data_IF_666734868407
#
_entry.id   IF_666734868407
#
_cell.length_a   1.000
_cell.length_b   1.000
_cell.length_c   1.000
_cell.angle_alpha   90.00
_cell.angle_beta   90.00
_cell.angle_gamma   90.00
#
_symmetry.space_group_name_H-M   'P 1'
#
loop_
_entity.id
_entity.type
_entity.pdbx_description
1 polymer ?
#
# COMPACT_ATOMS: atom_id res chain seq x y z
N UNK A 1 -24.89 21.16 34.64
CA UNK A 1 -24.31 21.61 33.46
C UNK A 1 -22.79 20.08 32.91
N UNK A 2 -22.63 19.91 34.19
CA UNK A 2 -21.65 18.91 33.30
C UNK A 2 -21.21 17.78 32.75
N UNK A 3 -22.87 17.44 32.96
CA UNK A 3 -23.36 16.18 31.83
C UNK A 3 -22.84 16.46 30.35
N UNK A 4 -23.35 17.34 29.93
CA UNK A 4 -22.98 17.57 28.20
C UNK A 4 -21.33 17.44 27.94
N UNK A 5 -20.75 18.02 28.55
CA UNK A 5 -19.31 17.80 28.44
C UNK A 5 -18.55 15.94 28.12
N UNK A 6 -18.89 15.50 29.15
CA UNK A 6 -18.57 14.04 29.10
C UNK A 6 -18.80 13.28 27.93
N UNK A 7 -20.46 14.11 27.82
CA UNK A 7 -21.15 13.01 26.36
C UNK A 7 -20.45 13.80 24.96
N UNK A 8 -19.92 15.11 24.88
CA UNK A 8 -18.95 15.60 23.86
C UNK A 8 -18.06 14.82 23.42
N UNK A 9 -17.20 14.31 24.36
CA UNK A 9 -15.71 13.67 24.54
C UNK A 9 -15.92 12.41 23.83
N UNK A 10 -17.26 11.82 24.65
CA UNK A 10 -17.46 10.40 23.83
C UNK A 10 -18.06 9.89 22.88
N UNK A 11 -18.73 11.12 22.18
CA UNK A 11 -19.39 11.73 20.67
C UNK A 11 -17.95 11.38 19.53
N UNK A 12 -16.95 12.38 19.90
CA UNK A 12 -15.56 12.65 20.14
C UNK A 12 -14.80 11.38 19.17
N UNK A 13 -14.52 10.84 20.48
CA UNK A 13 -13.64 9.77 20.47
C UNK A 13 -14.16 8.55 19.87
N UNK A 14 -15.23 8.37 19.75
CA UNK A 14 -16.33 7.41 19.32
C UNK A 14 -16.30 7.49 17.77
N UNK A 15 -16.05 8.69 17.42
CA UNK A 15 -16.26 9.16 15.27
C UNK A 15 -14.51 8.51 15.14
N UNK A 16 -13.57 9.00 16.20
CA UNK A 16 -12.05 8.81 15.71
C UNK A 16 -11.88 7.18 15.95
N UNK A 17 -12.73 6.12 16.69
CA UNK A 17 -12.79 5.21 16.80
C UNK A 17 -13.10 4.29 15.31
N UNK A 18 -14.32 4.72 14.78
CA UNK A 18 -15.06 4.70 13.78
C UNK A 18 -13.96 4.62 12.83
N UNK A 19 -13.82 5.68 12.73
CA UNK A 19 -12.52 5.96 11.12
C UNK A 19 -11.55 5.19 11.73
N UNK A 20 -10.81 4.83 12.88
CA UNK A 20 -9.98 3.91 12.96
C UNK A 20 -10.22 2.65 12.16
N UNK A 21 -11.25 2.28 12.57
CA UNK A 21 -11.62 0.77 12.30
C UNK A 21 -12.04 0.67 10.43
N UNK A 22 -12.72 1.78 9.89
CA UNK A 22 -12.87 1.51 8.60
C UNK A 22 -11.56 1.63 8.04
N UNK A 23 -10.45 2.79 8.41
CA UNK A 23 -9.53 2.66 8.08
C UNK A 23 -8.36 1.39 8.30
N UNK A 24 -8.68 0.43 9.12
CA UNK A 24 -8.06 -1.01 9.40
C UNK A 24 -9.13 -2.02 8.22
N UNK A 25 -10.28 -1.81 7.91
CA UNK A 25 -10.88 -2.48 7.27
C UNK A 25 -10.30 -2.54 6.02
N UNK A 26 -9.57 -1.18 5.76
CA UNK A 26 -9.43 -0.82 4.02
C UNK A 26 -7.93 -1.79 3.85
N UNK A 27 -7.26 -1.81 4.95
CA UNK A 27 -5.80 -2.37 5.05
C UNK A 27 -5.88 -3.51 4.85
N UNK A 28 -6.62 -4.31 5.79
CA UNK A 28 -7.21 -5.66 5.51
C UNK A 28 -7.91 -6.19 3.96
N UNK A 29 -8.37 -5.26 3.33
CA UNK A 29 -8.91 -5.97 2.33
C UNK A 29 -7.62 -5.56 1.02
N UNK A 30 -6.87 -4.66 1.47
CA UNK A 30 -5.63 -4.58 0.46
C UNK A 30 -4.64 -5.74 0.74
N UNK A 31 -4.42 -5.79 1.98
CA UNK A 31 -4.02 -7.46 2.54
C UNK A 31 -4.62 -8.81 1.69
N UNK A 32 -5.48 -8.86 2.00
CA UNK A 32 -6.62 -10.04 1.12
C UNK A 32 -6.28 -9.86 -0.19
N UNK A 33 -6.03 -8.71 -1.19
CA UNK A 33 -6.06 -9.03 -2.19
C UNK A 33 -4.31 -9.42 -2.55
N UNK A 34 -3.22 -8.57 -1.97
CA UNK A 34 -2.22 -9.33 -2.23
C UNK A 34 -2.29 -10.84 -1.93
N UNK A 35 -2.81 -11.46 -1.10
CA UNK A 35 -2.81 -12.60 -0.61
C UNK A 35 -3.23 -13.87 -2.11
N UNK A 36 -4.46 -13.09 -2.27
CA UNK A 36 -4.95 -14.15 -3.42
C UNK A 36 -3.80 -13.61 -4.19
N UNK A 37 -3.82 -12.59 -5.19
CA UNK A 37 -2.36 -12.01 -5.93
C UNK A 37 -1.17 -13.24 -5.48
N UNK A 38 -0.78 -13.45 -4.57
CA UNK A 38 0.24 -14.25 -3.95
C UNK A 38 -0.25 -16.10 -4.61
N UNK A 39 -1.33 -16.42 -4.57
CA UNK A 39 -1.81 -17.77 -4.36
C UNK A 39 -1.90 -17.83 -5.45
N UNK A 40 -2.77 -16.69 -6.48
CA UNK A 40 -3.09 -16.76 -7.88
C UNK A 40 -2.63 -16.59 -9.42
N UNK A 41 -1.71 -15.37 -8.95
CA UNK A 41 -0.83 -14.83 -9.68
C UNK A 41 0.64 -16.04 -10.54
N UNK A 42 0.91 -15.37 -11.48
CA UNK A 42 1.91 -15.57 -12.05
C UNK A 42 3.06 -15.55 -11.57
N UNK A 43 4.15 -15.85 -11.18
CA UNK A 43 5.24 -15.22 -10.72
C UNK A 43 6.15 -15.31 -12.13
N UNK A 44 7.04 -13.81 -12.15
CA UNK A 44 7.98 -13.87 -13.17
C UNK A 44 9.45 -12.99 -13.14
N UNK A 45 10.24 -13.00 -14.13
CA UNK A 45 11.20 -11.75 -13.60
C UNK A 45 11.03 -10.78 -14.63
N UNK A 46 10.90 -9.67 -14.15
CA UNK A 46 10.86 -8.34 -15.21
C UNK A 46 12.41 -7.78 -14.90
N UNK A 47 12.72 -6.96 -16.20
CA UNK A 47 13.90 -6.57 -16.16
C UNK A 47 13.47 -4.57 -16.16
N UNK A 48 14.60 -3.92 -15.74
CA UNK A 48 14.44 -2.59 -15.53
C UNK A 48 15.22 -2.16 -16.70
N UNK A 49 14.40 -1.42 -17.49
CA UNK A 49 14.77 -1.05 -18.93
C UNK A 49 15.00 0.35 -19.23
N UNK A 50 14.54 0.91 -18.30
CA UNK A 50 14.64 2.62 -18.21
C UNK A 50 14.06 2.97 -16.95
N UNK A 51 14.67 4.46 -16.86
CA UNK A 51 13.92 5.48 -15.48
C UNK A 51 12.84 6.07 -16.43
N UNK A 52 11.87 6.55 -15.73
CA UNK A 52 11.03 7.54 -16.36
C UNK A 52 11.18 8.47 -14.93
N UNK A 53 11.69 9.75 -15.42
CA UNK A 53 11.99 11.04 -14.98
C UNK A 53 10.72 11.70 -14.25
N UNK A 54 10.50 11.28 -12.30
CA UNK A 54 9.38 12.67 -12.55
C UNK A 54 10.24 14.25 -12.16
N UNK A 55 10.39 15.33 -12.71
CA UNK A 55 10.88 16.48 -12.40
C UNK A 55 9.93 17.14 -11.50
N UNK A 56 10.58 17.54 -10.10
CA UNK A 56 9.64 18.02 -8.86
C UNK A 56 10.45 19.30 -8.76
N UNK A 57 10.12 19.94 -7.89
CA UNK A 57 10.25 20.77 -7.07
C UNK A 57 11.90 20.87 -6.44
N UNK A 58 11.99 19.86 -5.64
CA UNK A 58 13.19 19.37 -5.18
C UNK A 58 14.14 18.36 -5.27
N UNK A 59 13.99 18.53 -6.66
CA UNK A 59 15.13 17.37 -8.11
C UNK A 59 14.28 16.71 -9.00
N UNK A 60 14.93 15.29 -9.37
CA UNK A 60 14.65 14.72 -10.45
C UNK A 60 14.67 13.62 -9.62
N UNK A 61 13.13 12.63 -9.85
CA UNK A 61 12.99 11.37 -9.13
C UNK A 61 12.93 10.07 -10.09
N UNK A 62 13.51 9.00 -9.64
CA UNK A 62 13.80 8.15 -10.45
C UNK A 62 12.87 7.06 -10.57
N UNK A 63 11.67 6.84 -11.33
CA UNK A 63 10.73 5.64 -11.34
C UNK A 63 11.47 4.42 -12.24
N UNK A 64 11.85 3.12 -11.78
CA UNK A 64 12.43 2.30 -12.72
C UNK A 64 11.22 2.03 -13.29
N UNK A 65 11.24 1.18 -14.84
CA UNK A 65 10.65 1.28 -16.17
C UNK A 65 10.95 -0.06 -15.70
N UNK A 66 9.59 -1.69 -15.51
CA UNK A 66 9.99 -2.89 -15.86
C UNK A 66 9.47 -3.09 -17.19
N UNK A 67 9.96 -4.72 -17.51
CA UNK A 67 9.36 -5.39 -18.36
C UNK A 67 10.03 -6.61 -18.11
N UNK A 68 8.72 -7.41 -18.57
CA UNK A 68 8.25 -9.03 -18.77
C UNK A 68 7.95 -9.58 -20.07
N UNK A 69 8.21 -10.40 -19.98
CA UNK A 69 7.36 -11.26 -20.96
C UNK A 69 6.13 -12.35 -20.57
N UNK A 70 5.15 -12.01 -20.30
CA UNK A 70 3.94 -12.83 -20.66
C UNK A 70 3.72 -14.16 -21.22
N UNK A 71 2.69 -14.77 -19.81
CA UNK A 71 2.48 -16.59 -21.09
C UNK A 71 2.73 -16.17 -22.24
N UNK A 72 1.82 -15.24 -22.87
CA UNK A 72 1.86 -15.20 -24.60
C UNK A 72 3.25 -15.04 -25.77
N UNK A 73 4.12 -14.72 -24.55
CA UNK A 73 5.42 -14.39 -25.02
C UNK A 73 5.54 -12.82 -25.33
N UNK A 74 4.29 -11.89 -25.31
CA UNK A 74 3.75 -10.52 -25.39
C UNK A 74 5.05 -9.67 -23.99
N UNK A 75 5.68 -8.85 -24.55
CA UNK A 75 6.35 -7.75 -24.36
C UNK A 75 5.58 -6.98 -22.92
N UNK A 76 5.83 -6.76 -21.97
CA UNK A 76 4.29 -6.17 -21.01
C UNK A 76 5.63 -5.13 -20.37
N UNK A 77 5.53 -3.88 -20.43
CA UNK A 77 6.01 -2.68 -19.97
C UNK A 77 5.44 -2.21 -18.79
N UNK A 78 5.68 -1.64 -17.65
CA UNK A 78 5.04 -1.18 -16.35
C UNK A 78 5.79 0.23 -15.68
N UNK A 79 5.37 0.91 -15.34
CA UNK A 79 6.38 1.86 -14.91
C UNK A 79 5.95 1.73 -13.00
N UNK A 80 7.04 1.65 -12.27
CA UNK A 80 7.11 1.81 -10.71
C UNK A 80 5.71 2.74 -10.48
N UNK A 81 5.66 2.64 -9.92
CA UNK A 81 4.69 3.47 -8.89
C UNK A 81 4.96 3.77 -7.94
N UNK A 82 6.60 4.39 -7.29
CA UNK A 82 7.41 4.45 -6.79
C UNK A 82 8.74 5.06 -7.29
N UNK A 83 8.82 6.49 -6.83
CA UNK A 83 9.63 6.85 -7.10
C UNK A 83 10.77 7.01 -6.20
N UNK A 84 12.16 7.27 -6.33
CA UNK A 84 12.94 7.18 -5.66
C UNK A 84 13.93 7.99 -6.21
N UNK A 85 15.27 8.61 -5.12
CA UNK A 85 16.53 9.43 -5.32
C UNK A 85 17.12 8.36 -3.91
N UNK A 86 18.03 7.74 -4.07
CA UNK A 86 18.44 6.88 -5.37
C UNK A 86 17.85 6.40 -5.61
N UNK A 87 17.86 5.32 -6.93
CA UNK A 87 16.60 4.59 -7.75
C UNK A 87 16.83 3.18 -6.29
N UNK A 88 15.75 2.48 -6.53
CA UNK A 88 15.37 1.36 -5.92
C UNK A 88 15.88 0.53 -6.73
N UNK A 89 16.34 0.50 -7.85
CA UNK A 89 16.41 -0.25 -9.14
C UNK A 89 17.19 -0.46 -10.24
N UNK A 90 18.76 -0.85 -10.42
CA UNK A 90 19.37 -0.51 -11.53
C UNK A 90 18.78 -1.15 -13.09
N UNK A 91 19.03 -0.09 -13.76
CA UNK A 91 19.01 -0.38 -15.54
C UNK A 91 19.59 -2.07 -15.83
N UNK A 92 18.38 -2.45 -16.03
CA UNK A 92 19.07 -4.10 -16.89
C UNK A 92 18.92 -5.17 -15.09
N UNK A 93 18.48 -4.83 -13.97
CA UNK A 93 18.10 -5.32 -13.03
C UNK A 93 17.49 -6.26 -13.36
N UNK A 94 17.46 -7.52 -12.81
CA UNK A 94 16.32 -8.32 -12.82
C UNK A 94 15.60 -8.82 -11.55
N UNK A 95 14.24 -7.96 -11.67
CA UNK A 95 13.20 -8.23 -10.57
C UNK A 95 12.28 -9.24 -10.59
N UNK A 96 12.25 -10.01 -8.85
CA UNK A 96 10.75 -11.09 -9.16
C UNK A 96 9.53 -10.30 -9.10
N UNK A 97 8.80 -10.44 -10.12
CA UNK A 97 7.46 -10.19 -10.15
C UNK A 97 5.93 -10.87 -9.82
N UNK A 98 4.93 -10.52 -9.57
CA UNK A 98 3.79 -11.70 -9.46
C UNK A 98 2.42 -10.68 -10.26
N UNK A 99 1.56 -11.20 -11.35
CA UNK A 99 0.94 -10.82 -11.69
C UNK A 99 0.03 -11.23 -12.07
N UNK A 100 -1.67 -10.96 -11.82
CA UNK A 100 -2.46 -11.54 -12.79
C UNK A 100 -2.66 -11.47 -13.98
N UNK A 101 -2.70 -13.19 -14.21
CA UNK A 101 -2.87 -13.46 -16.40
C UNK A 101 -4.42 -12.91 -16.44
N UNK A 102 -5.71 -12.67 -15.52
CA UNK A 102 -6.89 -12.33 -15.92
C UNK A 102 -6.83 -10.79 -15.71
N UNK A 103 -5.98 -10.29 -14.92
CA UNK A 103 -6.05 -8.54 -14.71
C UNK A 103 -4.88 -8.27 -14.95
N UNK A 104 -4.00 -7.75 -15.45
CA UNK A 104 -2.56 -6.95 -16.23
C UNK A 104 -2.22 -5.78 -15.79
N UNK A 105 -3.40 -5.24 -15.09
CA UNK A 105 -3.00 -3.98 -14.08
C UNK A 105 -3.04 -4.55 -12.46
N UNK A 106 -2.61 -5.60 -12.79
CA UNK A 106 -2.08 -5.90 -11.13
C UNK A 106 -0.68 -6.96 -10.83
N UNK A 107 -0.11 -5.97 -11.90
CA UNK A 107 1.51 -6.07 -10.84
C UNK A 107 2.05 -5.77 -10.04
N UNK A 108 2.77 -6.96 -8.95
CA UNK A 108 3.28 -6.28 -7.98
C UNK A 108 5.30 -6.93 -7.80
N UNK A 109 5.89 -6.12 -7.42
CA UNK A 109 7.29 -6.85 -7.50
C UNK A 109 7.49 -7.72 -6.00
N UNK A 110 7.99 -8.73 -6.13
CA UNK A 110 7.97 -9.56 -4.74
C UNK A 110 8.95 -8.85 -4.05
N UNK A 111 8.69 -8.30 -3.05
CA UNK A 111 9.15 -7.25 -2.10
C UNK A 111 8.26 -7.20 -1.38
N UNK A 112 8.37 -7.04 -0.15
CA UNK A 112 7.88 -6.17 1.50
C UNK A 112 7.25 -5.13 0.85
N UNK A 113 8.06 -4.04 0.08
CA UNK A 113 7.09 -2.76 0.14
C UNK A 113 6.51 -2.78 -1.00
N UNK A 114 6.81 -3.75 -2.22
CA UNK A 114 6.06 -4.07 -2.92
C UNK A 114 4.33 -4.00 -3.32
N UNK A 115 4.46 -5.45 -2.20
CA UNK A 115 3.51 -6.03 -1.68
C UNK A 115 2.20 -5.28 -0.48
N UNK A 116 3.08 -5.15 0.18
CA UNK A 116 2.43 -4.69 1.67
C UNK A 116 2.75 -3.25 1.77
N UNK A 117 2.81 -2.28 1.23
CA UNK A 117 3.02 -0.84 1.37
C UNK A 117 1.47 -0.18 1.98
N UNK A 118 0.35 -0.74 0.75
CA UNK A 118 -0.78 -0.45 1.31
C UNK A 118 -1.36 -0.66 2.35
N UNK A 119 -1.49 -1.78 2.47
CA UNK A 119 -1.45 -2.45 4.12
C UNK A 119 -1.12 -1.65 5.22
N UNK A 120 0.63 -1.83 4.90
CA UNK A 120 1.06 -0.78 6.21
C UNK A 120 0.72 0.43 6.24
N UNK A 121 0.64 1.28 5.02
CA UNK A 121 0.50 2.52 5.66
C UNK A 121 -0.77 2.87 5.89
N UNK A 122 -1.71 2.41 5.36
CA UNK A 122 -3.14 2.55 6.00
C UNK A 122 -3.43 2.22 7.42
N UNK A 123 -2.77 0.62 7.86
CA UNK A 123 -2.80 0.73 9.11
C UNK A 123 -2.23 1.58 10.05
N UNK A 124 -0.55 1.79 9.80
CA UNK A 124 0.31 3.30 10.28
C UNK A 124 -0.75 3.94 10.81
N UNK A 125 -1.77 4.72 9.71
CA UNK A 125 -2.47 6.10 10.25
C UNK A 125 -3.90 5.30 11.12
N UNK A 126 -4.13 4.15 10.74
CA UNK A 126 -5.21 3.42 11.97
C UNK A 126 -5.26 3.58 13.41
N UNK A 127 -4.29 2.97 13.53
CA UNK A 127 -3.13 2.55 14.90
C UNK A 127 -3.86 3.44 15.78
N UNK A 128 -2.98 5.02 15.62
CA UNK A 128 -3.58 5.85 16.51
C UNK A 128 -4.62 6.14 16.35
N UNK A 129 -5.51 6.13 15.54
CA UNK A 129 -6.93 6.40 15.66
C UNK A 129 -7.41 5.36 16.57
N UNK A 130 -7.29 4.09 16.60
CA UNK A 130 -7.60 3.07 17.43
C UNK A 130 -7.28 3.07 18.91
N UNK A 131 -6.33 3.63 18.77
CA UNK A 131 -5.72 3.74 20.13
C UNK A 131 -6.27 4.86 21.40
N UNK A 132 -6.48 5.84 20.27
CA UNK A 132 -6.59 7.08 21.46
C UNK A 132 -8.06 7.13 21.15
N UNK A 133 -9.13 6.50 20.25
CA UNK A 133 -10.94 6.50 20.76
C UNK A 133 -10.52 5.39 21.84
N UNK A 134 -9.97 3.86 21.49
CA UNK A 134 -10.70 2.68 22.19
C UNK A 134 -9.93 2.86 23.58
N UNK A 135 -8.85 3.95 24.10
CA UNK A 135 -8.14 3.51 25.23
C UNK A 135 -9.32 4.44 26.07
N UNK A 136 -9.85 5.36 25.59
CA UNK A 136 -11.09 6.78 26.16
C UNK A 136 -12.23 5.89 25.84
N UNK A 137 -12.63 5.43 25.19
CA UNK A 137 -14.11 4.54 25.96
C UNK A 137 -13.72 3.39 26.43
N UNK A 138 -13.11 2.71 27.03
CA UNK A 138 -12.75 1.49 27.77
C UNK A 138 -12.24 2.53 29.05
N UNK A 139 -11.45 3.45 29.29
CA UNK A 139 -11.60 4.10 30.20
C UNK A 139 -13.07 4.90 30.97
N UNK A 140 -14.00 5.44 30.21
CA UNK A 140 -15.10 5.41 30.39
C UNK A 140 -16.10 4.63 30.49
N UNK A 141 -15.48 3.16 30.31
CA UNK A 141 -16.21 1.86 30.93
C UNK A 141 -16.11 1.50 32.21
N UNK A 142 -15.02 1.65 32.18
CA UNK A 142 -14.61 1.18 33.97
C UNK A 142 -14.91 2.82 35.18
#
# INVERSE_FOLDING_TARGET
MAKSKSTMWIVFYSFLFIIGGGLTYAAFSEFQKTKNLLQSGVKTTATVIQYSISQGQNGSMYKPVFEFKDRSLQTITFESGIASKPPAYEIGEKVAIIYNPRKTDSVKTISFWGLYRGSVILFMIAAPFLIIGGSYLLYQLY
#
